data_IF_829719139069
#
_entry.id   IF_829719139069
#
_cell.length_a   1.000
_cell.length_b   1.000
_cell.length_c   1.000
_cell.angle_alpha   90.00
_cell.angle_beta   90.00
_cell.angle_gamma   90.00
#
_symmetry.space_group_name_H-M   'P 1'
#
loop_
_entity.id
_entity.type
_entity.pdbx_description
1 polymer ?
#
# COMPACT_ATOMS: atom_id res chain seq x y z
N UNK A 1 -9.63 -15.27 0.78
CA UNK A 1 -9.42 -16.61 -0.21
C UNK A 1 -8.04 -15.63 -0.85
N UNK A 2 -6.53 -16.08 -0.99
CA UNK A 2 -5.38 -15.71 -1.32
C UNK A 2 -5.47 -14.37 -2.77
N UNK A 3 -6.58 -14.58 -3.33
CA UNK A 3 -6.59 -13.47 -4.42
C UNK A 3 -7.04 -12.39 -3.48
N UNK A 4 -7.91 -12.32 -2.59
CA UNK A 4 -8.88 -11.71 -1.81
C UNK A 4 -7.68 -10.52 -1.25
N UNK A 5 -6.70 -11.33 -0.76
CA UNK A 5 -5.44 -10.42 -0.22
C UNK A 5 -4.52 -9.47 -0.57
N UNK A 6 -4.07 -10.01 -2.43
CA UNK A 6 -4.04 -9.95 -3.20
C UNK A 6 -4.35 -8.28 -3.44
N UNK A 7 -5.61 -8.74 -3.85
CA UNK A 7 -6.65 -7.67 -4.48
C UNK A 7 -6.68 -6.17 -3.24
N UNK A 8 -6.71 -6.24 -2.32
CA UNK A 8 -6.71 -5.60 -1.40
C UNK A 8 -5.25 -5.05 -1.12
N UNK A 9 -4.18 -6.14 -1.26
CA UNK A 9 -2.74 -5.23 -1.06
C UNK A 9 -2.12 -4.16 -2.42
N UNK A 10 -3.37 -4.43 -3.48
CA UNK A 10 -3.33 -3.37 -4.91
C UNK A 10 -3.81 -1.95 -4.34
N UNK A 11 -5.17 -2.14 -3.66
CA UNK A 11 -5.37 -1.14 -3.10
C UNK A 11 -4.95 -0.78 -2.10
N UNK A 12 -4.05 -1.08 -1.22
CA UNK A 12 -3.39 -0.35 -0.39
C UNK A 12 -1.84 0.35 -1.12
N UNK A 13 -1.66 -0.29 -2.36
CA UNK A 13 -1.10 0.63 -2.95
C UNK A 13 -1.02 1.67 -4.24
N UNK A 14 -2.05 1.51 -4.43
CA UNK A 14 -3.29 2.80 -4.80
C UNK A 14 -3.18 3.97 -4.04
N UNK A 15 -3.64 3.50 -2.59
CA UNK A 15 -3.54 5.05 -1.81
C UNK A 15 -2.17 5.45 -1.47
N UNK A 16 -1.36 4.74 -1.13
CA UNK A 16 -0.09 4.55 -0.34
C UNK A 16 0.27 5.91 -1.76
N UNK A 17 0.68 5.82 -3.06
CA UNK A 17 0.94 6.33 -4.04
C UNK A 17 -0.06 7.74 -4.37
N UNK A 18 -1.44 8.05 -3.65
CA UNK A 18 -2.02 9.09 -3.95
C UNK A 18 -1.78 9.71 -2.72
N UNK A 19 -1.16 9.08 -1.66
CA UNK A 19 -0.59 9.83 -0.35
C UNK A 19 0.78 10.28 -0.24
N UNK A 20 1.56 9.46 -1.52
CA UNK A 20 2.81 10.09 -2.18
C UNK A 20 2.61 10.95 -2.59
N UNK A 21 2.01 11.38 -3.58
CA UNK A 21 1.43 12.88 -4.27
C UNK A 21 0.92 14.09 -3.83
N UNK A 22 0.26 13.60 -2.86
CA UNK A 22 -0.33 14.50 -1.92
C UNK A 22 0.64 15.17 -0.73
N UNK A 23 1.94 14.43 0.02
CA UNK A 23 2.69 14.76 0.83
C UNK A 23 3.34 15.78 0.19
N UNK A 24 3.08 17.04 1.17
CA UNK A 24 4.10 18.28 0.88
C UNK A 24 5.02 18.12 1.40
N UNK A 25 4.98 17.79 3.05
CA UNK A 25 6.30 17.57 3.61
C UNK A 25 7.27 16.22 3.05
N UNK A 26 8.38 16.77 2.68
CA UNK A 26 9.66 16.20 1.85
C UNK A 26 9.80 14.90 2.77
N UNK A 27 9.77 14.91 4.24
CA UNK A 27 10.13 13.21 4.97
C UNK A 27 9.48 12.60 5.14
N UNK A 28 7.96 12.84 4.87
CA UNK A 28 7.08 12.33 5.02
C UNK A 28 7.09 11.66 3.42
N UNK A 29 7.22 12.35 2.53
CA UNK A 29 6.74 11.71 1.26
C UNK A 29 7.63 10.64 0.73
N UNK A 30 9.17 10.70 1.77
CA UNK A 30 10.20 9.43 1.00
C UNK A 30 10.10 8.84 2.11
N UNK A 31 9.36 8.58 3.35
CA UNK A 31 8.79 7.65 4.33
C UNK A 31 7.50 6.51 3.20
N UNK A 32 6.77 7.74 2.62
CA UNK A 32 5.62 6.86 2.24
C UNK A 32 5.94 6.36 1.24
N UNK A 33 7.13 6.62 0.36
CA UNK A 33 8.01 6.32 -1.00
C UNK A 33 8.65 4.64 -0.46
N UNK A 34 9.28 5.03 0.72
CA UNK A 34 10.15 3.58 1.09
C UNK A 34 8.81 2.39 1.43
N UNK A 35 8.06 3.20 2.17
CA UNK A 35 6.96 1.65 2.79
C UNK A 35 6.44 1.12 1.04
N UNK A 36 5.96 2.02 0.49
CA UNK A 36 5.80 1.63 -1.27
C UNK A 36 6.62 0.27 -2.00
N UNK A 37 7.79 1.03 -1.85
CA UNK A 37 8.52 0.23 -2.93
C UNK A 37 9.84 -0.75 -2.23
N UNK A 38 9.84 -0.74 -0.64
CA UNK A 38 10.54 -2.09 0.08
C UNK A 38 9.79 -2.83 0.84
N UNK A 39 8.38 -2.38 1.28
CA UNK A 39 8.00 -3.10 1.63
C UNK A 39 6.09 -3.73 0.99
N UNK A 40 5.15 -2.80 0.52
CA UNK A 40 4.53 -3.08 -0.55
C UNK A 40 4.37 -3.82 -1.69
N UNK A 41 5.58 -3.59 -2.15
CA UNK A 41 6.13 -4.64 -3.38
C UNK A 41 6.53 -5.67 -3.31
N UNK A 42 7.71 -5.63 -2.37
CA UNK A 42 7.84 -6.47 -1.74
C UNK A 42 7.20 -7.87 -1.36
N UNK A 43 6.07 -7.37 -0.58
CA UNK A 43 4.79 -8.53 -0.14
C UNK A 43 3.74 -8.63 -1.27
N UNK A 44 3.54 -8.07 -2.37
CA UNK A 44 2.97 -8.19 -4.05
C UNK A 44 3.83 -9.39 -4.44
N UNK A 45 5.11 -8.67 -4.47
CA UNK A 45 5.72 -10.14 -5.54
C UNK A 45 5.66 -11.46 -4.91
N UNK A 46 5.58 -11.46 -3.51
CA UNK A 46 5.34 -12.71 -2.85
C UNK A 46 4.10 -13.69 -3.21
N UNK A 47 3.26 -13.05 -2.99
CA UNK A 47 1.87 -13.21 -3.17
C UNK A 47 1.99 -13.69 -4.81
N UNK A 48 1.98 -12.46 -5.68
CA UNK A 48 1.92 -13.04 -6.99
C UNK A 48 2.66 -14.44 -7.52
N UNK A 49 3.47 -14.61 -6.38
CA UNK A 49 4.89 -15.93 -7.21
C UNK A 49 3.43 -16.70 -6.48
N UNK A 50 2.96 -17.28 -5.32
CA UNK A 50 2.20 -17.88 -4.93
C UNK A 50 0.91 -18.19 -5.82
N UNK A 51 0.03 -17.45 -6.01
CA UNK A 51 -1.36 -17.39 -7.00
C UNK A 51 -0.36 -18.04 -8.23
N UNK A 52 0.26 -17.66 -9.02
CA UNK A 52 1.04 -18.20 -9.68
C UNK A 52 1.34 -19.86 -10.00
N UNK A 53 2.09 -19.85 -8.72
CA UNK A 53 2.00 -21.47 -8.17
C UNK A 53 1.34 -22.13 -7.97
N UNK A 54 0.05 -21.87 -7.63
CA UNK A 54 -1.29 -22.15 -7.67
C UNK A 54 -2.09 -22.29 -8.89
N UNK A 55 -1.44 -21.49 -10.28
CA UNK A 55 -2.89 -21.35 -11.17
C UNK A 55 -3.63 -20.25 -11.02
N UNK A 56 -3.99 -19.81 -9.92
CA UNK A 56 -4.94 -18.72 -10.00
C UNK A 56 -4.60 -17.47 -10.20
N UNK A 57 -6.01 -16.74 -11.30
CA UNK A 57 -5.49 -15.81 -12.08
C UNK A 57 -5.28 -14.73 -11.30
N UNK A 58 -4.66 -13.59 -11.62
CA UNK A 58 -3.50 -12.57 -10.92
C UNK A 58 -5.11 -11.53 -11.07
N UNK A 59 -5.36 -10.83 -9.77
CA UNK A 59 -5.92 -9.63 -9.86
C UNK A 59 -5.70 -8.49 -10.65
N UNK A 60 -6.73 -7.44 -11.26
CA UNK A 60 -6.07 -6.17 -11.78
C UNK A 60 -5.20 -5.74 -11.33
N UNK A 61 -4.12 -5.27 -11.53
CA UNK A 61 -3.04 -4.08 -10.90
C UNK A 61 -3.24 -3.12 -11.35
N UNK A 62 -2.88 -2.16 -10.14
CA UNK A 62 -3.13 -0.69 -10.28
C UNK A 62 -1.89 -0.29 -11.36
N UNK A 63 -2.15 0.94 -11.94
CA UNK A 63 -0.93 1.53 -12.64
C UNK A 63 0.13 1.86 -11.21
N UNK A 64 1.53 2.13 -12.06
CA UNK A 64 2.64 2.01 -10.83
C UNK A 64 3.25 3.40 -10.87
N UNK A 65 2.15 4.26 -11.29
CA UNK A 65 1.94 6.28 -10.97
C UNK A 65 0.63 6.71 -11.06
N UNK A 66 0.25 6.76 -10.17
CA UNK A 66 -0.68 7.90 -10.47
C UNK A 66 -0.47 9.34 -10.96
N UNK A 67 -0.80 10.27 -11.81
CA UNK A 67 0.02 11.02 -12.35
C UNK A 67 -1.39 12.28 -12.05
N UNK A 68 -0.91 12.97 -10.42
CA UNK A 68 -1.99 14.35 -10.41
C UNK A 68 -1.58 15.41 -11.25
N UNK A 69 -2.37 16.05 -11.90
CA UNK A 69 -1.70 17.88 -12.48
C UNK A 69 -1.60 18.45 -11.12
N UNK A 70 -2.51 18.48 -10.27
CA UNK A 70 -2.76 19.38 -9.20
C UNK A 70 -2.20 18.59 -7.99
N UNK A 71 -1.35 19.50 -6.96
CA UNK A 71 -0.65 18.79 -5.67
C UNK A 71 -1.25 19.40 -4.44
N UNK A 72 -1.66 20.73 -5.09
CA UNK A 72 -2.17 21.37 -3.98
C UNK A 72 -3.35 21.42 -3.36
N UNK A 73 -3.67 19.94 -2.56
CA UNK A 73 -5.24 19.83 -2.04
C UNK A 73 -5.37 20.26 -0.43
N UNK A 74 -5.98 21.26 -0.23
CA UNK A 74 -6.40 21.86 1.13
C UNK A 74 -7.00 20.61 1.52
N UNK A 75 -7.43 19.37 1.15
CA UNK A 75 -8.38 18.56 1.83
C UNK A 75 -7.17 17.07 2.39
N UNK A 76 -5.99 17.52 2.01
CA UNK A 76 -4.95 16.53 2.07
C UNK A 76 -3.95 17.01 2.73
N UNK A 77 -4.08 16.72 4.26
CA UNK A 77 -3.23 17.45 4.54
C UNK A 77 -2.23 16.67 5.10
N UNK A 78 -0.62 17.16 5.38
CA UNK A 78 0.24 16.07 5.82
C UNK A 78 0.17 15.12 7.26
N UNK A 79 -0.90 15.45 7.92
CA UNK A 79 -1.14 15.30 9.41
C UNK A 79 -2.31 13.95 9.00
N UNK A 80 -3.21 14.56 8.51
CA UNK A 80 -4.31 13.10 8.12
C UNK A 80 -3.19 12.19 7.16
N UNK A 81 -2.55 12.42 5.64
CA UNK A 81 -1.82 11.74 5.12
C UNK A 81 -1.24 10.72 6.20
N UNK A 82 -0.35 10.87 7.64
CA UNK A 82 0.37 10.51 8.12
C UNK A 82 -0.54 9.65 9.20
N UNK A 83 -1.47 10.13 9.54
CA UNK A 83 -2.68 9.00 10.38
C UNK A 83 -3.06 8.22 9.63
N UNK A 84 -3.66 8.29 8.28
CA UNK A 84 -4.12 7.19 7.26
C UNK A 84 -2.64 5.86 7.47
N UNK A 85 -1.41 6.51 7.06
CA UNK A 85 -0.40 5.44 6.73
C UNK A 85 -0.25 4.55 8.39
N UNK A 86 0.00 5.26 9.43
CA UNK A 86 0.06 4.66 10.24
C UNK A 86 -1.04 4.15 11.39
N UNK A 87 -2.02 4.14 10.80
CA UNK A 87 -3.18 2.83 11.19
C UNK A 87 -3.43 2.27 10.26
N UNK A 88 -3.09 2.45 9.17
CA UNK A 88 -2.93 0.88 8.02
C UNK A 88 -1.57 0.09 8.95
N UNK A 89 -0.53 0.67 9.21
CA UNK A 89 0.92 0.14 9.21
C UNK A 89 0.61 -0.68 10.89
N UNK A 90 -0.52 -0.30 11.64
CA UNK A 90 -1.02 -0.71 12.92
C UNK A 90 -1.61 -1.70 12.62
N UNK A 91 -2.97 -1.79 11.69
CA UNK A 91 -3.62 -2.98 11.32
C UNK A 91 -2.54 -4.23 11.09
N UNK A 92 -2.09 -3.86 10.47
CA UNK A 92 -0.72 -5.19 9.79
C UNK A 92 -0.25 -5.58 10.92
N UNK A 93 0.55 -4.81 11.42
CA UNK A 93 1.44 -5.47 12.94
C UNK A 93 0.43 -6.21 14.39
N UNK A 94 -1.02 -5.68 13.98
CA UNK A 94 -1.42 -6.38 15.08
C UNK A 94 -2.05 -8.02 15.09
N UNK A 95 -3.18 -8.14 13.35
CA UNK A 95 -3.43 -8.64 13.02
C UNK A 95 -2.23 -10.05 12.66
N UNK A 96 -1.03 -9.64 12.14
CA UNK A 96 -0.07 -10.71 11.94
C UNK A 96 0.21 -11.73 13.11
N UNK A 97 0.12 -11.50 14.48
CA UNK A 97 0.40 -12.28 15.67
C UNK A 97 -0.80 -13.17 15.57
N UNK A 98 -1.89 -12.71 15.51
CA UNK A 98 -3.07 -13.20 15.59
C UNK A 98 -3.30 -14.40 14.42
N UNK A 99 -2.80 -14.35 13.32
CA UNK A 99 -2.60 -15.89 12.63
C UNK A 99 -1.68 -16.54 13.25
N UNK A 100 -0.34 -16.42 13.91
CA UNK A 100 0.66 -16.80 13.85
C UNK A 100 0.80 -18.10 14.91
N UNK A 101 -0.69 -18.48 15.32
CA UNK A 101 -0.74 -19.15 16.43
C UNK A 101 -2.00 -19.80 16.62
N UNK A 102 -2.23 -20.96 15.40
CA UNK A 102 -3.30 -22.02 15.42
C UNK A 102 -2.26 -23.22 14.24
#
# INVERSE_FOLDING_TARGET
MLWDFTAARYKCIEETQIYHNFAHDKDLREIIKYGLEKVLETQINNLEQQLNQFSVPLPERPPKSFKNQEKNSIYFSDRFLFKQIFEGVKVIWITWPASAGV
#
